data_IF_879646457588
#
_entry.id   IF_879646457588
#
_cell.length_a   1.000
_cell.length_b   1.000
_cell.length_c   1.000
_cell.angle_alpha   90.00
_cell.angle_beta   90.00
_cell.angle_gamma   90.00
#
_symmetry.space_group_name_H-M   'P 1'
#
loop_
_entity.id
_entity.type
_entity.pdbx_description
1 polymer ?
#
# COMPACT_ATOMS: atom_id res chain seq x y z
N UNK A 1 52.72 9.56 43.38
CA UNK A 1 51.84 10.43 42.94
C UNK A 1 51.47 10.01 41.58
N UNK A 2 52.40 9.69 40.64
CA UNK A 2 52.39 9.39 39.57
C UNK A 2 51.73 8.32 39.00
N UNK A 3 52.80 7.47 39.75
CA UNK A 3 52.16 6.46 39.68
C UNK A 3 50.71 5.69 39.90
N UNK A 4 49.83 6.32 40.73
CA UNK A 4 48.47 6.28 41.05
C UNK A 4 48.01 6.76 40.01
N UNK A 5 48.22 7.74 39.73
CA UNK A 5 47.20 8.47 38.36
C UNK A 5 47.58 7.87 37.30
N UNK A 6 48.40 6.97 36.91
CA UNK A 6 49.10 5.95 35.45
C UNK A 6 47.98 4.94 35.75
N UNK A 7 47.63 4.22 37.16
CA UNK A 7 46.82 3.26 36.92
C UNK A 7 45.15 3.71 36.99
N UNK A 8 44.98 4.85 37.34
CA UNK A 8 43.93 5.06 37.35
C UNK A 8 43.25 5.64 35.93
N UNK A 9 44.18 6.39 35.21
CA UNK A 9 44.08 6.36 33.78
C UNK A 9 43.43 5.30 32.91
N UNK A 10 44.66 4.25 33.32
CA UNK A 10 44.50 2.94 32.54
C UNK A 10 42.76 1.86 33.16
N UNK A 11 42.59 2.73 34.10
CA UNK A 11 41.18 1.59 34.45
C UNK A 11 39.90 2.23 33.78
N UNK A 12 40.32 3.73 33.57
CA UNK A 12 39.03 4.97 33.28
C UNK A 12 38.78 4.37 31.76
N UNK A 13 40.03 4.11 31.13
CA UNK A 13 40.57 3.39 29.58
C UNK A 13 39.52 2.40 29.14
N UNK A 14 40.18 1.79 30.13
CA UNK A 14 39.69 -0.05 30.26
C UNK A 14 38.20 -0.16 30.59
N UNK A 15 37.54 0.67 31.40
CA UNK A 15 36.08 0.80 31.64
C UNK A 15 35.07 1.06 30.39
N UNK A 16 36.22 2.10 30.15
CA UNK A 16 35.57 2.74 28.61
C UNK A 16 35.66 1.48 27.43
N UNK A 17 36.34 1.07 27.18
CA UNK A 17 36.73 0.08 25.98
C UNK A 17 35.50 -1.14 26.31
N UNK A 18 35.50 -1.59 27.54
CA UNK A 18 34.68 -2.55 27.55
C UNK A 18 33.21 -2.11 28.33
N UNK A 19 33.09 -0.68 28.21
CA UNK A 19 31.28 -0.52 28.20
C UNK A 19 31.09 0.04 26.31
N UNK A 20 31.94 -0.37 25.30
CA UNK A 20 31.80 -0.07 23.91
C UNK A 20 31.75 -1.44 23.34
N UNK A 21 31.92 -2.72 23.79
CA UNK A 21 31.83 -3.54 23.82
C UNK A 21 30.37 -5.09 24.40
N UNK A 22 30.05 -4.23 25.45
CA UNK A 22 28.60 -4.34 25.86
C UNK A 22 27.51 -3.99 25.65
N UNK A 23 27.95 -2.53 24.95
CA UNK A 23 26.56 -2.14 24.28
C UNK A 23 26.88 -1.82 22.69
N UNK A 24 26.44 -2.81 22.03
CA UNK A 24 25.98 -3.16 20.97
C UNK A 24 25.57 -1.28 20.34
N UNK A 25 26.21 -0.80 19.48
CA UNK A 25 25.93 0.32 18.70
C UNK A 25 24.50 -0.18 18.18
N UNK A 26 23.33 0.19 18.47
CA UNK A 26 22.20 0.14 18.28
C UNK A 26 22.22 0.75 16.89
N UNK A 27 22.25 0.11 16.05
CA UNK A 27 21.82 0.44 14.64
C UNK A 27 20.72 0.81 14.33
N UNK A 28 20.56 2.01 14.22
CA UNK A 28 19.69 2.84 14.54
C UNK A 28 18.92 3.12 12.65
N UNK A 29 19.48 2.51 11.46
CA UNK A 29 19.08 2.64 10.37
C UNK A 29 17.79 2.68 10.74
N UNK A 30 16.71 1.95 10.87
CA UNK A 30 15.37 1.70 10.71
C UNK A 30 14.85 3.20 11.17
N UNK A 31 15.29 3.53 12.06
CA UNK A 31 14.76 4.80 12.74
C UNK A 31 15.17 6.16 11.71
N UNK A 32 15.98 6.44 11.26
CA UNK A 32 16.77 7.12 10.21
C UNK A 32 16.09 7.27 8.74
N UNK A 33 15.90 5.95 8.58
CA UNK A 33 14.89 5.88 7.27
C UNK A 33 13.63 6.33 7.21
N UNK A 34 13.22 5.39 8.37
CA UNK A 34 11.66 5.71 8.89
C UNK A 34 11.47 7.16 8.76
N UNK A 35 12.29 8.13 9.70
CA UNK A 35 11.69 9.73 9.44
C UNK A 35 12.33 10.23 8.36
N UNK A 36 13.49 9.79 7.65
CA UNK A 36 13.47 10.40 6.37
C UNK A 36 12.44 10.30 5.25
N UNK A 37 12.04 9.01 4.86
CA UNK A 37 11.28 8.98 3.93
C UNK A 37 9.61 8.53 4.21
N UNK A 38 9.01 8.23 5.41
CA UNK A 38 7.56 8.03 5.56
C UNK A 38 7.13 8.41 6.41
N UNK A 39 7.80 8.96 7.71
CA UNK A 39 7.07 9.02 8.86
C UNK A 39 5.75 7.85 9.36
N UNK A 40 6.06 7.16 8.93
CA UNK A 40 4.86 5.66 8.73
C UNK A 40 5.87 4.41 8.78
N UNK A 41 5.59 3.57 9.28
CA UNK A 41 6.05 2.46 9.09
C UNK A 41 6.48 1.79 7.73
N UNK A 42 7.99 1.37 7.21
CA UNK A 42 8.14 1.05 5.95
C UNK A 42 7.27 -0.07 5.77
N UNK A 43 6.57 -0.16 4.78
CA UNK A 43 5.74 -1.18 4.66
C UNK A 43 5.03 -0.95 2.98
N UNK A 44 4.97 -2.17 2.57
CA UNK A 44 4.51 -2.37 0.62
C UNK A 44 2.98 -2.17 0.66
N UNK A 45 2.66 -0.87 0.92
CA UNK A 45 1.06 -0.57 0.66
C UNK A 45 0.34 -1.29 -0.77
N UNK A 46 0.67 -1.85 -0.84
CA UNK A 46 0.06 -2.64 -2.53
C UNK A 46 -0.29 -4.14 -1.68
N UNK A 47 0.24 -4.74 -0.99
CA UNK A 47 0.29 -6.37 -0.42
C UNK A 47 -0.75 -5.76 0.60
N UNK A 48 -1.00 -4.94 1.22
CA UNK A 48 -2.25 -4.42 2.41
C UNK A 48 -3.98 -4.27 1.76
N UNK A 49 -3.30 -3.52 0.01
CA UNK A 49 -4.20 -3.46 -0.49
C UNK A 49 -5.30 -4.38 -1.09
N UNK A 50 -4.03 -5.66 -1.44
CA UNK A 50 -4.37 -6.85 -1.45
C UNK A 50 -4.90 -8.01 -0.83
N UNK A 51 -4.65 -7.60 0.59
CA UNK A 51 -5.62 -8.35 1.58
C UNK A 51 -6.88 -7.70 1.91
N UNK A 52 -6.81 -6.25 1.49
CA UNK A 52 -8.24 -5.36 2.41
C UNK A 52 -9.29 -5.63 1.75
N UNK A 53 -8.72 -6.13 -0.44
CA UNK A 53 -9.82 -6.13 -1.41
C UNK A 53 -10.80 -7.84 -0.66
N UNK A 54 -10.14 -8.62 -0.32
CA UNK A 54 -10.56 -10.10 0.05
C UNK A 54 -10.73 -10.67 -1.61
N UNK A 55 -10.00 -10.80 -1.94
CA UNK A 55 -9.89 -11.27 -3.52
C UNK A 55 -11.03 -10.88 -4.57
N UNK A 56 -11.86 -9.56 -4.00
CA UNK A 56 -13.00 -8.81 -5.05
C UNK A 56 -11.93 -7.62 -5.66
N UNK A 57 -12.88 -7.75 -6.77
CA UNK A 57 -12.37 -6.24 -7.49
C UNK A 57 -12.69 -5.21 -6.89
N UNK A 58 -11.18 -4.49 -6.11
CA UNK A 58 -11.78 -2.80 -5.69
C UNK A 58 -11.92 -2.04 -7.26
N UNK A 59 -13.55 -0.95 -7.01
CA UNK A 59 -13.62 -0.47 -7.87
C UNK A 59 -12.97 0.40 -7.50
N UNK A 60 -12.06 1.04 -6.60
CA UNK A 60 -10.97 2.22 -6.54
C UNK A 60 -10.13 2.16 -6.83
N UNK A 61 -9.14 1.11 -7.11
CA UNK A 61 -7.88 0.62 -7.45
C UNK A 61 -7.72 -0.45 -8.04
N UNK A 62 -8.34 -1.53 -8.40
CA UNK A 62 -8.31 -2.66 -9.39
C UNK A 62 -8.26 -2.07 -10.99
N UNK A 63 -7.36 -2.17 -11.99
CA UNK A 63 -7.15 -2.15 -13.47
C UNK A 63 -8.41 -2.58 -14.10
N UNK A 64 -9.01 -1.85 -14.91
CA UNK A 64 -9.77 -1.97 -16.03
C UNK A 64 -10.31 -3.72 -16.35
N UNK A 65 -8.84 -4.15 -16.73
CA UNK A 65 -8.67 -5.28 -17.21
C UNK A 65 -9.38 -6.54 -16.08
N UNK A 66 -9.30 -6.48 -14.49
CA UNK A 66 -9.98 -6.90 -14.06
C UNK A 66 -11.69 -7.01 -14.08
N UNK A 67 -11.81 -6.78 -14.98
CA UNK A 67 -13.85 -6.59 -14.88
C UNK A 67 -13.94 -7.85 -16.51
N UNK A 68 -12.92 -8.18 -17.11
CA UNK A 68 -13.31 -9.33 -17.59
C UNK A 68 -13.83 -10.54 -17.53
N UNK A 69 -13.28 -10.91 -16.27
CA UNK A 69 -13.88 -11.97 -15.54
C UNK A 69 -15.16 -11.89 -15.25
N UNK A 70 -15.76 -10.73 -15.79
CA UNK A 70 -17.36 -11.09 -15.87
C UNK A 70 -17.94 -10.38 -16.79
N UNK A 71 -18.67 -11.76 -17.55
CA UNK A 71 -19.25 -11.66 -18.73
C UNK A 71 -20.17 -10.20 -19.04
N UNK A 72 -19.70 -9.31 -19.90
CA UNK A 72 -20.72 -8.31 -20.59
C UNK A 72 -20.23 -7.02 -19.88
N UNK A 73 -19.08 -6.87 -18.85
CA UNK A 73 -18.89 -5.94 -18.17
C UNK A 73 -17.46 -4.95 -19.02
N UNK A 74 -16.60 -5.64 -19.42
CA UNK A 74 -15.62 -5.07 -20.46
C UNK A 74 -16.18 -5.08 -21.89
N UNK A 75 -15.97 -3.80 -22.64
CA UNK A 75 -14.78 -2.68 -21.85
C UNK A 75 -16.12 -1.75 -21.96
N UNK A 76 -17.66 -1.41 -22.02
CA UNK A 76 -18.09 -0.50 -21.87
C UNK A 76 -18.31 -0.09 -20.46
N UNK A 77 -18.87 -0.91 -19.60
CA UNK A 77 -19.53 -1.15 -18.01
C UNK A 77 -17.70 -0.76 -17.17
N UNK A 78 -17.07 -1.54 -17.41
CA UNK A 78 -15.71 -1.44 -17.06
C UNK A 78 -15.33 -0.17 -16.98
N UNK A 79 -14.68 0.57 -18.24
CA UNK A 79 -14.60 1.76 -18.19
C UNK A 79 -15.42 2.98 -17.62
N UNK A 80 -16.59 3.13 -18.15
CA UNK A 80 -17.50 3.53 -16.98
C UNK A 80 -17.25 3.56 -15.32
N UNK A 81 -17.26 2.49 -14.98
CA UNK A 81 -16.94 2.25 -13.32
C UNK A 81 -15.28 2.93 -13.12
N UNK A 82 -14.31 2.77 -13.67
CA UNK A 82 -12.83 3.05 -14.03
C UNK A 82 -13.27 4.80 -14.04
N UNK A 83 -13.76 5.51 -14.47
CA UNK A 83 -13.61 6.96 -14.99
C UNK A 83 -14.23 7.57 -14.21
N UNK A 84 -15.47 7.14 -13.77
CA UNK A 84 -16.68 7.62 -12.79
C UNK A 84 -16.23 7.42 -11.21
N UNK A 85 -15.24 6.76 -10.72
CA UNK A 85 -14.95 6.85 -9.30
C UNK A 85 -13.87 8.15 -9.41
N UNK A 86 -13.54 8.18 -7.83
CA UNK A 86 -13.74 6.96 -6.67
C UNK A 86 -14.92 7.16 -6.05
N UNK A 87 -15.40 5.88 -5.65
CA UNK A 87 -16.76 5.33 -4.65
C UNK A 87 -16.31 5.46 -3.80
N UNK A 88 -17.75 5.80 -2.32
CA UNK A 88 -17.59 5.96 -1.34
C UNK A 88 -17.73 4.65 -0.65
N UNK A 89 -19.58 3.71 -1.38
CA UNK A 89 -19.65 2.40 -1.38
C UNK A 89 -19.93 1.79 -2.34
N UNK A 90 -19.96 0.78 -3.03
CA UNK A 90 -20.17 -0.13 -3.92
C UNK A 90 -21.45 0.33 -4.70
N UNK A 91 -22.89 0.67 -4.10
CA UNK A 91 -24.14 0.87 -4.70
C UNK A 91 -23.57 2.46 -5.21
N UNK A 92 -22.64 3.07 -5.25
CA UNK A 92 -22.60 4.68 -6.06
C UNK A 92 -21.92 4.40 -7.66
N UNK A 93 -21.88 3.04 -7.57
CA UNK A 93 -21.82 2.75 -9.15
C UNK A 93 -23.27 3.24 -9.80
N UNK A 94 -24.14 3.21 -9.51
CA UNK A 94 -25.62 3.47 -9.81
C UNK A 94 -26.03 4.81 -10.48
N UNK A 95 -25.15 5.40 -9.42
CA UNK A 95 -25.46 6.88 -9.76
C UNK A 95 -24.66 7.85 -11.00
N UNK A 96 -23.77 6.45 -12.01
CA UNK A 96 -23.44 6.89 -13.48
C UNK A 96 -25.03 7.08 -13.97
N UNK A 97 -24.67 7.20 -15.06
CA UNK A 97 -25.47 7.31 -16.77
C UNK A 97 -25.24 5.62 -16.90
N UNK A 98 -26.32 5.07 -16.31
CA UNK A 98 -26.29 3.60 -16.78
C UNK A 98 -27.26 3.52 -17.60
N UNK A 99 -27.52 2.48 -18.32
CA UNK A 99 -28.88 2.03 -18.83
C UNK A 99 -29.22 0.99 -18.09
N UNK A 100 -30.43 0.52 -18.25
CA UNK A 100 -31.53 -0.34 -17.38
C UNK A 100 -30.54 -1.70 -17.46
N UNK A 101 -30.05 -2.17 -18.75
CA UNK A 101 -29.23 -3.59 -18.72
C UNK A 101 -27.99 -3.16 -18.14
N UNK A 102 -27.39 -2.42 -18.04
CA UNK A 102 -25.98 -1.61 -17.31
C UNK A 102 -26.12 -1.90 -15.83
N UNK A 103 -27.33 -1.82 -15.08
CA UNK A 103 -27.92 -2.14 -14.14
C UNK A 103 -27.95 -3.33 -13.56
N UNK A 104 -28.88 -3.59 -14.33
CA UNK A 104 -29.15 -5.12 -14.28
C UNK A 104 -27.81 -6.05 -14.09
N UNK A 105 -26.70 -5.83 -15.08
CA UNK A 105 -25.36 -6.02 -15.44
C UNK A 105 -24.62 -6.37 -13.76
N UNK A 106 -24.77 -5.01 -13.42
CA UNK A 106 -24.06 -4.29 -12.32
C UNK A 106 -24.87 -5.01 -10.81
N UNK A 107 -26.09 -5.52 -10.84
CA UNK A 107 -26.63 -6.14 -9.68
C UNK A 107 -26.19 -7.45 -10.21
N UNK A 108 -26.02 -8.16 -11.61
CA UNK A 108 -25.66 -9.70 -11.63
C UNK A 108 -24.19 -9.96 -10.82
N UNK A 109 -23.07 -8.92 -10.88
CA UNK A 109 -21.75 -9.11 -10.25
C UNK A 109 -21.61 -8.32 -8.77
N UNK A 110 -22.72 -7.57 -8.21
CA UNK A 110 -22.18 -6.77 -7.57
C UNK A 110 -21.23 -7.34 -6.22
N UNK A 111 -21.78 -8.34 -6.10
CA UNK A 111 -20.78 -9.23 -4.74
C UNK A 111 -19.69 -9.58 -5.25
N UNK A 112 -19.12 -9.49 -6.06
CA UNK A 112 -17.49 -9.46 -6.70
C UNK A 112 -16.76 -8.26 -6.42
N UNK A 113 -17.87 -7.10 -6.23
CA UNK A 113 -17.05 -5.66 -5.98
C UNK A 113 -16.96 -5.24 -4.49
N UNK A 114 -15.66 -4.78 -4.37
CA UNK A 114 -15.55 -3.94 -2.63
C UNK A 114 -14.85 -2.82 -3.00
N UNK A 115 -14.64 -1.61 -2.25
CA UNK A 115 -14.65 -0.29 -2.26
C UNK A 115 -13.64 0.31 -1.03
N UNK A 116 -12.53 0.03 -1.23
CA UNK A 116 -11.13 1.03 -0.53
C UNK A 116 -10.93 2.32 -0.67
N UNK A 117 -10.27 3.15 0.05
CA UNK A 117 -9.67 3.92 0.09
C UNK A 117 -8.70 4.02 -1.73
N UNK A 118 -8.84 5.03 -2.50
CA UNK A 118 -7.94 5.25 -3.16
C UNK A 118 -6.61 4.91 -3.20
N UNK A 119 -5.55 4.60 -3.23
CA UNK A 119 -4.32 4.42 -3.34
C UNK A 119 -3.56 4.94 -4.03
N UNK A 120 -2.48 5.94 -4.13
CA UNK A 120 -1.88 6.46 -5.20
C UNK A 120 -0.62 5.64 -5.72
N UNK A 121 -0.28 4.61 -4.76
CA UNK A 121 0.32 3.41 -5.83
C UNK A 121 -0.10 2.50 -6.27
N UNK A 122 -1.33 2.44 -6.89
CA UNK A 122 -2.19 1.92 -7.49
C UNK A 122 -2.80 2.42 -8.73
N UNK A 123 -3.22 4.57 -8.40
CA UNK A 123 -3.74 4.74 -9.57
C UNK A 123 -3.00 6.11 -10.35
N UNK A 124 -1.94 6.20 -9.62
CA UNK A 124 -1.12 7.30 -10.39
C UNK A 124 -0.67 6.22 -11.84
N UNK A 125 -0.42 7.21 -12.63
CA UNK A 125 0.44 6.53 -13.78
C UNK A 125 -0.73 5.71 -14.96
N UNK A 126 -1.97 6.41 -14.97
CA UNK A 126 -2.91 5.54 -15.63
C UNK A 126 -3.33 4.10 -15.30
N UNK A 127 -2.34 3.49 -13.88
CA UNK A 127 -2.14 2.08 -13.70
C UNK A 127 -3.71 1.46 -13.43
N UNK A 128 -4.96 2.02 -13.86
CA UNK A 128 -6.15 1.54 -13.71
C UNK A 128 -6.70 1.28 -15.08
N UNK A 129 -6.03 1.72 -16.01
CA UNK A 129 -5.97 1.69 -17.52
C UNK A 129 -5.25 0.43 -18.17
N UNK A 130 -3.94 0.66 -17.58
CA UNK A 130 -2.89 -0.28 -18.01
C UNK A 130 -2.01 -0.53 -16.95
N UNK A 131 -2.03 -1.90 -16.38
CA UNK A 131 -1.00 -1.91 -15.12
C UNK A 131 0.47 -2.69 -15.49
N UNK A 132 0.23 -2.65 -17.11
CA UNK A 132 1.66 -3.28 -17.19
C UNK A 132 1.55 -4.85 -17.28
N UNK A 133 0.94 -5.43 -17.35
CA UNK A 133 0.72 -7.20 -16.81
C UNK A 133 -0.18 -7.45 -18.43
N UNK A 134 0.75 -8.31 -18.84
CA UNK A 134 0.41 -8.43 -20.03
C UNK A 134 0.42 -10.45 -20.29
N UNK A 135 0.21 -11.03 -21.04
CA UNK A 135 0.56 -12.31 -21.80
C UNK A 135 2.07 -12.89 -22.11
#
# INVERSE_FOLDING_TARGET
MKRLLSWLTGALVMAGLLSGLVIPSAVYAEEDLLGKYSGSEIRNVVDDKIAEREGKVDLNNSSVRRFQQFPGMYPTMAGKIVLGGPYNNVDDVLELDLSERQKELFAKYRDNFTVTPPSIALNEGDDRINDGQYR
#
